data_IF_664554280851
#
_entry.id   IF_664554280851
#
_cell.length_a   1.000
_cell.length_b   1.000
_cell.length_c   1.000
_cell.angle_alpha   90.00
_cell.angle_beta   90.00
_cell.angle_gamma   90.00
#
_symmetry.space_group_name_H-M   'P 1'
#
loop_
_entity.id
_entity.type
_entity.pdbx_description
1 polymer ?
#
# COMPACT_ATOMS: atom_id res chain seq x y z
N UNK A 1 -36.87 -71.46 -34.59
CA UNK A 1 -35.36 -70.81 -34.34
C UNK A 1 -35.82 -69.74 -33.04
N UNK A 2 -35.44 -69.88 -32.01
CA UNK A 2 -35.39 -68.34 -31.16
C UNK A 2 -34.79 -67.51 -30.89
N UNK A 3 -34.91 -65.83 -30.63
CA UNK A 3 -34.57 -65.15 -30.46
C UNK A 3 -35.03 -63.69 -28.98
N UNK A 4 -34.93 -64.28 -28.05
CA UNK A 4 -35.28 -63.25 -26.86
C UNK A 4 -34.07 -62.20 -27.21
N UNK A 5 -34.49 -60.84 -27.44
CA UNK A 5 -33.55 -59.48 -26.66
C UNK A 5 -34.37 -59.24 -26.06
N UNK A 6 -33.18 -59.08 -24.41
CA UNK A 6 -33.24 -58.65 -23.28
C UNK A 6 -33.02 -56.97 -23.82
N UNK A 7 -34.04 -56.49 -23.16
CA UNK A 7 -34.00 -54.87 -23.17
C UNK A 7 -33.17 -54.44 -21.84
N UNK A 8 -31.54 -53.97 -21.81
CA UNK A 8 -30.48 -53.52 -20.70
C UNK A 8 -31.13 -52.52 -20.20
N UNK A 9 -31.52 -52.24 -19.13
CA UNK A 9 -31.69 -51.10 -18.34
C UNK A 9 -30.30 -50.50 -18.01
N UNK A 10 -29.78 -49.19 -18.99
CA UNK A 10 -28.69 -48.65 -18.79
C UNK A 10 -29.01 -47.36 -17.21
N UNK A 11 -28.14 -47.68 -16.15
CA UNK A 11 -28.40 -47.26 -15.22
C UNK A 11 -27.98 -45.62 -15.39
N UNK A 12 -29.27 -45.26 -15.18
CA UNK A 12 -29.10 -43.79 -15.05
C UNK A 12 -27.87 -42.44 -13.58
N UNK A 13 -27.56 -42.89 -13.10
CA UNK A 13 -26.71 -42.50 -12.25
C UNK A 13 -25.46 -41.65 -12.18
N UNK A 14 -25.12 -41.58 -13.18
CA UNK A 14 -23.49 -40.75 -13.43
C UNK A 14 -23.76 -39.42 -13.76
N UNK A 15 -24.85 -39.00 -14.33
CA UNK A 15 -24.83 -37.12 -14.78
C UNK A 15 -25.27 -36.55 -13.45
N UNK A 16 -25.83 -36.82 -12.21
CA UNK A 16 -25.86 -36.11 -11.15
C UNK A 16 -24.75 -35.55 -10.55
N UNK A 17 -23.88 -36.88 -10.27
CA UNK A 17 -22.55 -36.64 -9.05
C UNK A 17 -21.82 -36.27 -9.99
N UNK A 18 -21.24 -35.89 -11.43
CA UNK A 18 -20.68 -35.10 -11.84
C UNK A 18 -20.79 -33.46 -12.03
N UNK A 19 -22.23 -33.26 -11.71
CA UNK A 19 -22.62 -31.78 -12.00
C UNK A 19 -22.43 -31.00 -10.44
N UNK A 20 -22.73 -32.41 -9.52
CA UNK A 20 -22.55 -31.63 -8.51
C UNK A 20 -20.91 -31.53 -7.85
N UNK A 21 -20.07 -31.81 -8.80
CA UNK A 21 -18.32 -31.98 -8.21
C UNK A 21 -18.34 -30.41 -8.76
N UNK A 22 -18.90 -30.36 -10.13
CA UNK A 22 -18.25 -29.33 -10.70
C UNK A 22 -18.95 -28.15 -9.85
N UNK A 23 -20.25 -27.92 -9.78
CA UNK A 23 -20.80 -26.76 -8.98
C UNK A 23 -20.29 -26.89 -7.62
N UNK A 24 -19.67 -27.89 -7.09
CA UNK A 24 -19.04 -27.67 -5.19
C UNK A 24 -17.51 -27.49 -5.88
N UNK A 25 -16.68 -27.61 -6.96
CA UNK A 25 -15.83 -27.07 -7.58
C UNK A 25 -15.53 -25.58 -7.95
N UNK A 26 -17.33 -24.76 -8.92
CA UNK A 26 -17.21 -23.52 -8.89
C UNK A 26 -17.38 -22.91 -7.87
N UNK A 27 -18.35 -23.20 -6.77
CA UNK A 27 -18.67 -22.64 -5.17
C UNK A 27 -17.59 -22.36 -4.56
N UNK A 28 -16.16 -23.57 -4.46
CA UNK A 28 -15.08 -23.47 -4.02
C UNK A 28 -14.51 -22.43 -4.59
N UNK A 29 -14.25 -22.33 -6.05
CA UNK A 29 -13.30 -21.45 -6.72
C UNK A 29 -13.85 -20.18 -6.51
N UNK A 30 -15.49 -19.74 -5.82
CA UNK A 30 -16.01 -18.44 -5.77
C UNK A 30 -15.56 -18.36 -4.95
N UNK A 31 -16.19 -18.91 -4.08
CA UNK A 31 -15.71 -18.28 -2.04
C UNK A 31 -14.22 -18.01 -2.26
N UNK A 32 -13.24 -18.78 -2.65
CA UNK A 32 -11.25 -18.53 -2.36
C UNK A 32 -11.36 -16.96 -3.50
N UNK A 33 -12.29 -16.79 -4.61
CA UNK A 33 -11.74 -15.62 -5.21
C UNK A 33 -12.19 -14.20 -4.37
N UNK A 34 -14.15 -14.63 -4.06
CA UNK A 34 -14.25 -13.34 -3.17
C UNK A 34 -13.78 -13.21 -1.73
N UNK A 35 -13.02 -14.39 -1.12
CA UNK A 35 -12.44 -14.50 0.09
C UNK A 35 -10.90 -13.48 -0.10
N UNK A 36 -9.97 -13.60 -1.19
CA UNK A 36 -9.14 -13.23 -1.75
C UNK A 36 -8.93 -11.45 -2.19
N UNK A 37 -10.66 -11.34 -2.57
CA UNK A 37 -10.86 -10.12 -3.56
C UNK A 37 -11.00 -8.62 -1.92
N UNK A 38 -11.60 -9.60 -1.41
CA UNK A 38 -11.96 -8.61 0.22
C UNK A 38 -10.37 -8.28 0.59
N UNK A 39 -9.73 -9.38 1.03
CA UNK A 39 -8.47 -9.26 1.83
C UNK A 39 -7.68 -8.25 0.55
N UNK A 40 -7.88 -8.66 -0.14
CA UNK A 40 -6.64 -7.76 -1.05
C UNK A 40 -7.16 -5.85 -0.52
N UNK A 41 -8.90 -5.63 -0.79
CA UNK A 41 -9.42 -4.47 -0.82
C UNK A 41 -9.29 -4.19 0.47
N UNK A 42 -9.10 -4.56 1.58
CA UNK A 42 -8.75 -4.43 3.04
C UNK A 42 -7.51 -4.13 3.41
N UNK A 43 -6.62 -4.38 2.77
CA UNK A 43 -5.11 -4.30 2.72
C UNK A 43 -4.89 -2.83 2.08
N UNK A 44 -5.60 -2.49 0.93
CA UNK A 44 -5.08 -0.82 0.21
C UNK A 44 -6.22 -0.08 1.31
N UNK A 45 -6.86 -0.37 1.87
CA UNK A 45 -8.10 0.29 3.36
C UNK A 45 -6.80 0.71 4.35
N UNK A 46 -6.07 -0.56 4.80
CA UNK A 46 -5.05 -0.64 5.78
C UNK A 46 -4.03 0.48 5.91
N UNK A 47 -3.64 0.64 4.49
CA UNK A 47 -2.43 1.18 4.30
C UNK A 47 -2.13 2.63 3.36
N UNK A 48 -2.70 2.31 2.10
CA UNK A 48 -2.33 3.57 1.06
C UNK A 48 -3.87 4.17 1.78
N UNK A 49 -5.19 4.15 1.98
CA UNK A 49 -6.21 5.22 2.30
C UNK A 49 -5.76 5.50 3.57
N UNK A 50 -4.73 4.68 4.76
CA UNK A 50 -4.51 5.65 5.73
C UNK A 50 -3.50 6.71 5.65
N UNK A 51 -2.34 6.08 4.45
CA UNK A 51 -1.81 7.26 4.29
C UNK A 51 -2.18 8.70 3.46
N UNK A 52 -3.34 8.67 2.47
CA UNK A 52 -4.02 9.36 2.13
C UNK A 52 -4.48 10.53 3.03
N UNK A 53 -5.56 9.55 4.45
CA UNK A 53 -6.20 10.05 5.38
C UNK A 53 -5.39 11.37 6.49
N UNK A 54 -3.70 10.15 6.52
CA UNK A 54 -3.21 11.63 7.21
C UNK A 54 -2.37 12.93 6.45
N UNK A 55 -2.30 12.28 5.06
CA UNK A 55 -1.95 13.39 3.85
C UNK A 55 -3.03 14.54 3.87
N UNK A 56 -3.99 14.20 3.85
CA UNK A 56 -5.32 15.19 3.53
C UNK A 56 -6.10 15.78 4.53
N UNK A 57 -6.12 14.27 5.79
CA UNK A 57 -6.95 15.35 6.54
C UNK A 57 -6.43 15.42 7.96
N UNK A 58 -5.21 15.40 8.36
CA UNK A 58 -4.39 14.97 9.84
C UNK A 58 -3.11 16.15 9.41
N UNK A 59 -2.28 15.72 8.30
CA UNK A 59 -1.24 16.72 8.17
C UNK A 59 -1.17 16.97 6.67
N UNK A 60 -2.32 17.78 6.33
CA UNK A 60 -1.91 18.56 4.89
C UNK A 60 -0.59 19.43 4.65
N UNK A 61 0.58 18.67 4.37
CA UNK A 61 1.78 19.58 3.55
C UNK A 61 2.27 19.05 2.45
N UNK A 62 3.20 19.74 1.70
CA UNK A 62 3.59 19.13 0.00
C UNK A 62 4.34 17.87 1.56
N UNK A 63 4.12 16.51 0.43
CA UNK A 63 4.81 15.57 0.60
C UNK A 63 5.44 14.57 -0.49
N UNK A 64 6.35 14.13 0.23
CA UNK A 64 7.08 12.72 -1.35
C UNK A 64 6.45 11.74 -0.49
N UNK A 65 6.23 10.54 -2.03
CA UNK A 65 5.65 9.33 -1.49
C UNK A 65 6.60 8.43 -2.81
N UNK A 66 6.50 6.75 -2.83
CA UNK A 66 6.04 6.25 -3.62
C UNK A 66 4.88 5.62 -4.26
N UNK A 67 4.16 5.32 -3.05
CA UNK A 67 2.78 4.96 -4.01
C UNK A 67 1.82 5.76 -3.79
N UNK A 68 1.35 6.35 -5.10
CA UNK A 68 0.66 7.39 -5.42
C UNK A 68 -0.81 7.64 -5.41
N UNK A 69 -1.40 6.36 -5.67
CA UNK A 69 -2.73 6.41 -5.70
C UNK A 69 -3.11 7.33 -5.17
N UNK A 70 -3.58 6.26 -3.81
CA UNK A 70 -4.81 7.29 -2.57
C UNK A 70 -4.32 8.93 -2.22
N UNK A 71 -3.15 9.06 -1.99
CA UNK A 71 -2.01 10.25 -1.70
C UNK A 71 -2.69 11.71 -2.58
N UNK A 72 -2.67 10.96 -3.88
CA UNK A 72 -3.03 12.50 -4.89
C UNK A 72 -4.21 12.43 -4.81
N UNK A 73 -4.75 11.24 -4.31
CA UNK A 73 -7.05 11.69 -4.84
C UNK A 73 -7.19 12.97 -3.74
N UNK A 74 -7.82 13.63 -4.14
CA UNK A 74 -7.93 15.28 -3.69
C UNK A 74 -7.25 15.50 -2.49
N UNK A 75 -5.94 15.46 -2.87
CA UNK A 75 -5.07 16.03 -2.35
C UNK A 75 -5.02 17.73 -2.48
N UNK A 76 -5.34 18.66 -2.22
CA UNK A 76 -4.82 20.04 -2.41
C UNK A 76 -3.24 20.60 -2.57
N UNK A 77 -2.58 19.81 -1.57
CA UNK A 77 -0.84 20.18 -1.48
C UNK A 77 -0.46 19.20 -2.75
N UNK A 78 0.75 19.97 -2.70
CA UNK A 78 1.80 19.08 -3.83
C UNK A 78 2.37 17.63 -3.50
N UNK A 79 2.48 16.49 -4.46
CA UNK A 79 2.91 15.15 -3.91
C UNK A 79 3.75 15.07 -5.15
N UNK A 80 5.07 15.06 -4.49
CA UNK A 80 6.09 14.25 -5.21
C UNK A 80 6.26 12.88 -4.97
N UNK A 81 6.15 12.20 -6.24
CA UNK A 81 6.58 11.35 -6.34
C UNK A 81 7.63 10.61 -6.71
N UNK A 82 8.22 9.71 -5.52
CA UNK A 82 9.78 9.13 -5.61
C UNK A 82 10.07 8.28 -6.67
N UNK A 83 9.14 7.75 -6.97
CA UNK A 83 9.00 6.34 -8.29
C UNK A 83 9.42 6.97 -9.50
N UNK A 84 9.13 8.00 -10.02
CA UNK A 84 9.36 9.13 -11.50
C UNK A 84 7.94 8.54 -11.88
N UNK A 85 7.16 8.31 -12.05
CA UNK A 85 5.54 7.66 -12.26
C UNK A 85 4.88 8.98 -12.87
N UNK A 86 4.81 9.61 -11.64
CA UNK A 86 4.36 11.19 -11.81
C UNK A 86 4.62 12.00 -11.55
N UNK A 87 5.80 12.22 -11.29
CA UNK A 87 7.21 13.18 -11.08
C UNK A 87 8.49 12.85 -11.94
N UNK A 88 8.37 13.72 -13.14
CA UNK A 88 9.10 13.22 -14.28
C UNK A 88 10.69 13.94 -14.05
N UNK A 89 10.50 15.02 -13.07
CA UNK A 89 12.18 15.08 -12.34
C UNK A 89 12.52 13.82 -11.49
N UNK A 90 12.32 13.24 -10.81
CA UNK A 90 12.48 11.92 -10.10
C UNK A 90 12.82 11.13 -11.02
N UNK A 91 12.47 11.18 -12.70
CA UNK A 91 13.16 10.01 -13.09
C UNK A 91 14.08 10.42 -13.92
N UNK A 92 14.33 11.78 -14.28
CA UNK A 92 15.56 12.49 -15.26
C UNK A 92 16.10 12.12 -14.23
N UNK A 93 16.45 13.21 -12.66
CA UNK A 93 17.07 12.88 -11.65
C UNK A 93 18.01 11.14 -11.32
N UNK A 94 17.02 10.28 -10.87
CA UNK A 94 17.34 8.83 -10.95
C UNK A 94 18.31 8.41 -12.22
N UNK A 95 17.64 8.86 -13.31
CA UNK A 95 19.02 8.37 -14.86
C UNK A 95 19.99 8.75 -14.68
N UNK A 96 20.11 10.21 -14.38
CA UNK A 96 21.40 11.09 -14.65
C UNK A 96 22.29 10.38 -12.96
N UNK A 97 21.79 10.52 -12.40
CA UNK A 97 22.56 10.29 -10.73
C UNK A 97 21.91 9.00 -10.04
N UNK A 98 21.45 8.20 -10.50
CA UNK A 98 21.20 7.12 -9.47
C UNK A 98 20.06 7.66 -8.40
N UNK A 99 19.41 6.32 -7.74
CA UNK A 99 18.71 6.79 -6.38
C UNK A 99 19.19 6.93 -5.26
N UNK A 100 20.44 8.17 -5.18
CA UNK A 100 21.04 8.07 -4.00
C UNK A 100 20.89 9.51 -3.39
N UNK A 101 21.24 9.32 -2.02
CA UNK A 101 20.77 10.36 -1.37
C UNK A 101 20.84 11.99 -1.64
N UNK A 102 21.19 12.12 -2.79
CA UNK A 102 22.10 13.20 -3.37
C UNK A 102 20.90 13.81 -3.95
N UNK A 103 20.04 13.35 -5.31
CA UNK A 103 19.30 13.89 -5.95
C UNK A 103 17.97 13.53 -5.40
N UNK A 104 17.63 12.85 -4.25
CA UNK A 104 16.20 12.42 -3.43
C UNK A 104 16.79 13.82 -2.87
N UNK A 105 17.68 14.26 -2.23
CA UNK A 105 17.46 15.97 -1.28
C UNK A 105 17.30 16.85 -2.24
N UNK A 106 17.89 16.92 -3.21
CA UNK A 106 17.43 17.80 -4.54
C UNK A 106 16.38 18.41 -4.84
N UNK A 107 15.84 17.40 -5.22
CA UNK A 107 14.08 17.55 -5.55
C UNK A 107 13.10 17.59 -4.25
N UNK A 108 13.39 17.20 -3.43
CA UNK A 108 12.56 17.33 -2.38
C UNK A 108 12.45 18.65 -2.13
N UNK A 109 14.15 19.16 -2.11
CA UNK A 109 14.30 20.39 -1.49
C UNK A 109 13.81 21.49 -2.51
N UNK A 110 13.86 21.53 -3.79
CA UNK A 110 13.06 22.40 -4.90
C UNK A 110 11.59 21.74 -4.86
N UNK A 111 11.35 21.24 -4.57
CA UNK A 111 9.92 21.04 -4.08
C UNK A 111 9.36 21.22 -2.84
N UNK A 112 9.57 21.38 -2.33
CA UNK A 112 9.45 22.52 -0.91
C UNK A 112 8.87 21.01 0.04
N UNK A 113 9.19 19.75 -0.20
CA UNK A 113 8.60 18.62 0.35
C UNK A 113 8.86 19.14 1.92
N UNK A 114 7.78 18.39 2.93
CA UNK A 114 8.20 18.73 4.69
C UNK A 114 7.99 17.43 5.14
N UNK A 115 7.60 16.34 4.70
CA UNK A 115 7.11 15.44 5.16
C UNK A 115 7.64 13.86 3.51
N UNK A 116 8.02 12.63 4.16
CA UNK A 116 7.92 11.36 3.44
C UNK A 116 7.12 10.62 4.04
N UNK A 117 6.27 9.64 3.05
CA UNK A 117 5.62 8.17 3.59
C UNK A 117 5.94 7.41 2.28
N UNK A 118 7.16 5.94 2.70
CA UNK A 118 7.39 5.37 1.40
C UNK A 118 7.90 4.18 2.48
N UNK A 119 8.39 3.26 1.66
CA UNK A 119 8.98 2.11 1.92
C UNK A 119 10.64 2.48 1.47
N UNK A 120 11.55 2.32 2.92
CA UNK A 120 12.79 2.84 3.24
C UNK A 120 14.04 1.74 2.37
N UNK A 121 13.45 0.50 2.54
CA UNK A 121 13.81 -0.75 2.14
C UNK A 121 13.81 -0.82 0.53
N UNK A 122 13.59 -0.01 -0.34
CA UNK A 122 13.56 0.55 -2.03
C UNK A 122 14.35 1.63 -2.34
N UNK A 123 15.20 1.98 -1.72
CA UNK A 123 16.27 2.74 -1.22
C UNK A 123 17.41 2.04 -1.10
N UNK A 124 18.47 1.59 -1.70
CA UNK A 124 19.34 0.94 -1.52
C UNK A 124 20.85 1.32 -1.06
N UNK A 125 20.69 2.31 -1.82
CA UNK A 125 21.98 3.48 -1.61
C UNK A 125 21.23 4.43 -0.36
N UNK A 126 20.32 4.21 0.41
CA UNK A 126 19.83 4.89 0.87
C UNK A 126 19.24 6.66 0.63
N UNK A 127 18.48 6.99 2.37
CA UNK A 127 17.78 8.27 2.46
C UNK A 127 18.27 9.33 2.39
N UNK A 128 18.43 10.83 2.28
CA UNK A 128 19.02 11.75 2.59
C UNK A 128 19.22 12.12 4.10
N UNK A 129 20.40 11.78 4.77
CA UNK A 129 20.81 11.51 6.25
C UNK A 129 20.14 12.31 7.56
N UNK A 130 19.90 13.53 6.74
CA UNK A 130 18.56 14.61 7.65
C UNK A 130 17.57 14.30 7.85
N UNK A 131 16.61 13.53 7.20
CA UNK A 131 15.57 12.88 7.55
C UNK A 131 15.57 12.28 8.50
N UNK A 132 14.29 12.27 9.45
CA UNK A 132 14.18 12.04 10.78
C UNK A 132 13.04 11.17 10.44
N UNK A 133 13.11 9.31 10.63
CA UNK A 133 12.42 8.68 11.19
C UNK A 133 11.35 9.37 12.27
N UNK A 134 9.99 9.59 12.08
CA UNK A 134 9.19 9.82 12.89
C UNK A 134 7.79 9.06 13.47
N UNK A 135 7.62 7.92 12.14
CA UNK A 135 6.71 7.06 12.52
C UNK A 135 6.87 6.05 11.28
N UNK A 136 6.15 4.58 11.84
CA UNK A 136 6.11 3.56 11.07
C UNK A 136 4.41 2.78 11.08
N UNK A 137 3.66 3.30 10.02
CA UNK A 137 2.67 2.41 9.53
C UNK A 137 2.45 1.05 9.30
N UNK A 138 2.35 -0.45 9.99
CA UNK A 138 2.52 -0.99 9.77
C UNK A 138 0.71 -1.80 10.13
N UNK A 139 1.02 -2.97 8.80
CA UNK A 139 -0.45 -3.43 8.35
C UNK A 139 -0.09 -4.68 8.09
N UNK A 140 -1.20 -5.68 7.24
CA UNK A 140 -1.11 -6.84 6.86
C UNK A 140 -0.92 -7.02 5.57
N UNK A 141 0.83 -8.03 5.31
CA UNK A 141 0.83 -7.42 3.78
C UNK A 141 0.20 -8.80 3.00
N UNK A 142 -0.71 -8.21 2.25
CA UNK A 142 -1.52 -8.78 1.16
C UNK A 142 -1.47 -8.81 -0.01
N UNK A 143 -1.30 -7.51 -0.39
CA UNK A 143 -1.50 -6.46 -1.57
C UNK A 143 -0.25 -5.63 -1.57
N UNK A 144 -0.52 -4.44 -0.68
CA UNK A 144 1.18 -3.52 -0.77
C UNK A 144 1.93 -4.22 -0.97
N UNK A 145 2.91 -3.61 -1.25
CA UNK A 145 4.30 -3.91 -1.73
C UNK A 145 5.24 -4.38 -0.47
N UNK A 146 4.73 -3.93 0.74
CA UNK A 146 5.70 -4.23 1.68
C UNK A 146 4.25 -3.96 3.34
N UNK A 147 4.78 -4.52 4.08
CA UNK A 147 3.77 -4.66 5.41
C UNK A 147 3.68 -3.66 6.08
N UNK A 148 5.25 -2.30 5.84
CA UNK A 148 5.55 -1.15 6.95
C UNK A 148 5.36 0.19 5.57
N UNK A 149 4.86 1.15 6.48
CA UNK A 149 5.67 2.45 5.70
C UNK A 149 5.92 3.05 6.73
N UNK A 150 7.04 4.00 5.94
CA UNK A 150 8.14 4.51 7.23
C UNK A 150 7.64 6.45 6.41
N UNK A 151 7.64 7.05 7.77
CA UNK A 151 7.18 8.32 7.85
C UNK A 151 8.37 8.65 8.15
N UNK A 152 9.41 9.63 7.09
CA UNK A 152 10.41 10.98 7.59
C UNK A 152 10.10 12.19 7.65
N UNK A 153 10.07 12.74 8.49
CA UNK A 153 10.30 14.32 8.70
C UNK A 153 11.39 15.33 7.78
N UNK A 154 11.11 15.90 7.02
CA UNK A 154 12.28 16.51 6.29
C UNK A 154 12.34 18.02 7.22
N UNK A 155 11.29 18.84 7.15
CA UNK A 155 11.17 19.99 7.81
C UNK A 155 11.09 19.97 9.16
N UNK A 156 12.44 20.23 10.03
CA UNK A 156 12.45 20.00 11.45
C UNK A 156 11.50 21.01 11.99
N UNK A 157 10.81 22.37 11.47
CA UNK A 157 10.12 23.23 12.21
C UNK A 157 8.41 22.75 12.11
N UNK A 158 8.44 21.53 11.54
CA UNK A 158 7.03 21.01 11.48
C UNK A 158 7.00 19.93 12.66
N UNK A 159 7.70 19.23 13.75
CA UNK A 159 8.23 18.31 14.07
C UNK A 159 7.25 18.26 15.46
N UNK A 160 6.95 19.09 16.06
CA UNK A 160 6.20 19.24 17.27
C UNK A 160 4.40 18.80 16.64
N UNK A 161 4.28 19.84 15.76
CA UNK A 161 3.46 19.53 14.73
C UNK A 161 2.85 18.33 14.33
N UNK A 162 3.83 17.44 13.59
CA UNK A 162 3.40 16.28 12.85
C UNK A 162 3.61 15.19 14.19
N UNK A 163 4.27 15.42 15.24
CA UNK A 163 4.37 14.35 16.10
C UNK A 163 3.25 14.41 17.42
N UNK A 164 2.14 15.79 17.24
CA UNK A 164 0.99 15.76 17.97
C UNK A 164 -0.14 15.17 16.76
N UNK A 165 -0.16 15.16 15.80
CA UNK A 165 -1.13 14.64 14.94
C UNK A 165 -0.53 13.59 14.80
N UNK A 166 0.18 12.68 14.50
CA UNK A 166 0.61 11.45 14.36
C UNK A 166 0.06 10.89 15.72
N UNK A 167 -0.14 11.23 16.92
CA UNK A 167 -0.46 10.84 18.01
C UNK A 167 -1.93 10.93 18.88
N UNK A 168 -2.55 11.97 17.50
CA UNK A 168 -3.85 12.21 17.56
C UNK A 168 -4.62 11.14 16.14
N UNK A 169 -3.82 10.66 15.23
CA UNK A 169 -4.01 9.86 14.30
C UNK A 169 -3.93 7.92 14.94
N UNK A 170 -3.08 8.24 15.81
CA UNK A 170 -3.03 6.67 16.02
C UNK A 170 -4.21 5.75 16.55
N UNK A 171 -4.96 6.24 17.31
CA UNK A 171 -5.98 5.79 17.87
C UNK A 171 -7.27 5.90 16.50
N UNK A 172 -7.33 6.68 15.82
CA UNK A 172 -8.52 6.09 14.55
C UNK A 172 -7.82 5.15 13.45
N UNK A 173 -6.94 4.58 13.67
CA UNK A 173 -6.34 3.58 12.58
C UNK A 173 -7.84 2.68 12.63
N UNK A 174 -7.95 1.74 11.67
CA UNK A 174 -8.28 0.46 11.41
C UNK A 174 -7.61 -0.99 12.49
N UNK A 175 -8.32 -1.96 13.25
CA UNK A 175 -8.00 -2.80 14.26
C UNK A 175 -6.86 -2.98 13.65
N UNK A 176 -6.71 -3.33 11.75
CA UNK A 176 -5.39 -4.41 11.78
C UNK A 176 -4.33 -3.41 11.39
N UNK A 177 -4.24 -1.85 11.37
CA UNK A 177 -2.94 -1.50 10.91
C UNK A 177 -2.46 -0.64 12.66
N UNK A 178 -1.44 -0.39 12.96
CA UNK A 178 -0.34 0.53 13.55
C UNK A 178 0.34 1.20 13.64
N UNK A 179 0.55 2.21 14.24
CA UNK A 179 1.41 2.97 14.30
C UNK A 179 2.26 3.11 15.35
N UNK A 180 3.57 3.69 15.10
CA UNK A 180 4.46 3.60 15.94
C UNK A 180 5.18 4.85 15.85
N UNK A 181 5.18 5.99 16.83
CA UNK A 181 6.21 7.23 16.93
C UNK A 181 6.97 6.99 17.41
N UNK A 182 8.28 7.47 17.15
CA UNK A 182 9.62 7.64 17.22
C UNK A 182 9.67 9.10 17.78
N UNK A 183 10.74 9.10 18.87
CA UNK A 183 11.27 10.46 18.96
C UNK A 183 12.21 10.77 18.11
N UNK A 184 12.76 11.65 17.16
CA UNK A 184 13.59 12.25 16.30
C UNK A 184 14.83 12.66 17.27
N UNK A 185 15.66 12.02 17.49
CA UNK A 185 17.07 12.37 18.35
C UNK A 185 17.33 13.94 17.75
N UNK A 186 17.16 15.08 18.60
CA UNK A 186 17.81 16.16 18.30
C UNK A 186 19.33 16.21 17.81
N UNK A 187 19.47 16.29 16.60
CA UNK A 187 21.17 17.02 15.95
C UNK A 187 21.78 17.45 17.18
#
# INVERSE_FOLDING_TARGET
>A
MGTRHRNAVTPHHNARSADLRVAVRRLYLFARYAGHTTRRARNLYEQQYQMHRFAVQCFPEPVAIIDLGWVTYRNDEYVLDLWGLGSEIARQLFNAEGRTPRPIRRMTTDAGVTYAMLYEEVFDDGLPPEWRLIAQLSTSQVTASFGTVEFFLIDSDKEDLMRSTLQAFAPTLPDASTIAVFDCPAQ
#
